data_IF_846005807916
#
_entry.id   IF_846005807916
#
_cell.length_a   1.000
_cell.length_b   1.000
_cell.length_c   1.000
_cell.angle_alpha   90.00
_cell.angle_beta   90.00
_cell.angle_gamma   90.00
#
_symmetry.space_group_name_H-M   'P 1'
#
loop_
_entity.id
_entity.type
_entity.pdbx_description
1 polymer ?
#
# COMPACT_ATOMS: atom_id res chain seq x y z
N UNK A 1 11.23 9.28 -32.87
CA UNK A 1 11.48 7.85 -33.03
C UNK A 1 10.79 7.03 -31.70
N UNK A 2 9.72 6.49 -31.80
CA UNK A 2 9.14 5.44 -30.77
C UNK A 2 10.52 4.44 -30.50
N UNK A 3 11.05 4.46 -29.44
CA UNK A 3 11.49 3.43 -29.65
C UNK A 3 10.90 2.63 -27.52
N UNK A 4 10.15 1.79 -28.49
CA UNK A 4 9.68 0.74 -27.80
C UNK A 4 9.99 -0.63 -27.89
N UNK A 5 11.00 -0.94 -26.96
CA UNK A 5 11.72 -2.34 -27.07
C UNK A 5 10.63 -3.20 -27.26
N UNK A 6 10.61 -4.05 -28.03
CA UNK A 6 9.69 -5.32 -28.16
C UNK A 6 9.81 -6.17 -26.83
N UNK A 7 9.12 -6.38 -25.88
CA UNK A 7 9.11 -7.45 -24.99
C UNK A 7 9.79 -8.78 -25.22
N UNK A 8 10.55 -9.24 -24.68
CA UNK A 8 11.54 -10.50 -25.05
C UNK A 8 10.77 -11.90 -25.37
N UNK A 9 10.82 -12.73 -25.27
CA UNK A 9 10.22 -13.77 -25.41
C UNK A 9 10.46 -14.66 -23.98
N UNK A 10 12.16 -14.38 -23.31
CA UNK A 10 12.71 -14.45 -22.49
C UNK A 10 11.85 -13.60 -21.37
N UNK A 11 11.41 -12.48 -21.38
CA UNK A 11 11.13 -11.34 -20.28
C UNK A 11 9.62 -12.13 -19.98
N UNK A 12 8.80 -12.53 -21.10
CA UNK A 12 7.32 -12.54 -21.09
C UNK A 12 7.62 -14.24 -20.24
N UNK A 13 8.67 -15.20 -20.34
CA UNK A 13 8.51 -16.49 -19.34
C UNK A 13 8.95 -15.73 -18.35
N UNK A 14 10.23 -14.77 -18.06
CA UNK A 14 9.89 -14.94 -16.34
C UNK A 14 8.92 -13.79 -15.49
N UNK A 15 8.42 -13.01 -16.50
CA UNK A 15 7.18 -11.92 -16.01
C UNK A 15 6.00 -12.93 -15.34
N UNK A 16 5.81 -13.52 -16.90
CA UNK A 16 4.62 -14.62 -16.05
C UNK A 16 4.87 -15.99 -15.19
N UNK A 17 6.15 -16.37 -15.36
CA UNK A 17 6.80 -17.21 -14.52
C UNK A 17 6.51 -16.73 -12.97
N UNK A 18 6.95 -15.89 -12.81
CA UNK A 18 6.92 -14.90 -11.41
C UNK A 18 5.57 -14.75 -11.18
N UNK A 19 5.05 -14.20 -11.79
CA UNK A 19 3.48 -14.13 -11.28
C UNK A 19 2.98 -15.23 -10.99
N UNK A 20 2.97 -16.56 -11.65
CA UNK A 20 2.50 -17.69 -11.67
C UNK A 20 2.58 -18.07 -10.35
N UNK A 21 4.25 -18.30 -9.79
CA UNK A 21 4.47 -18.15 -8.95
C UNK A 21 4.05 -17.58 -7.42
N UNK A 22 3.64 -16.39 -7.75
CA UNK A 22 3.23 -15.21 -6.68
C UNK A 22 1.73 -15.80 -6.33
N UNK A 23 0.55 -16.12 -7.58
CA UNK A 23 -0.60 -16.75 -7.06
C UNK A 23 -0.19 -17.56 -6.32
N UNK A 24 0.68 -18.60 -6.82
CA UNK A 24 0.72 -20.08 -6.13
C UNK A 24 0.66 -19.84 -4.61
N UNK A 25 2.10 -19.06 -4.37
CA UNK A 25 2.38 -18.85 -2.75
C UNK A 25 1.49 -18.28 -1.86
N UNK A 26 0.39 -17.01 -2.55
CA UNK A 26 -0.58 -16.19 -2.27
C UNK A 26 -1.60 -16.94 -2.12
N UNK A 27 -1.86 -18.11 -2.47
CA UNK A 27 -2.87 -19.32 -2.47
C UNK A 27 -2.87 -20.33 -1.50
N UNK A 28 -1.41 -20.49 -1.35
CA UNK A 28 -0.99 -21.45 -0.08
C UNK A 28 -0.89 -20.52 1.11
N UNK A 29 -0.77 -19.19 1.15
CA UNK A 29 -0.91 -18.41 2.25
C UNK A 29 -2.08 -17.90 2.80
N UNK A 30 -3.50 -17.68 2.23
CA UNK A 30 -4.72 -17.56 2.30
C UNK A 30 -5.48 -18.13 1.69
N UNK A 31 -5.68 -19.59 0.69
CA UNK A 31 -6.61 -19.92 0.34
C UNK A 31 -7.14 -19.14 -1.16
N UNK A 32 -8.18 -19.86 -2.24
CA UNK A 32 -8.08 -19.57 -3.44
C UNK A 32 -8.75 -18.04 -3.60
N UNK A 33 -9.75 -18.18 -2.63
CA UNK A 33 -10.61 -16.97 -2.53
C UNK A 33 -9.40 -15.54 -1.99
N UNK A 34 -8.81 -15.78 -0.89
CA UNK A 34 -7.67 -14.75 -0.69
C UNK A 34 -6.72 -14.65 -2.01
N UNK A 35 -5.94 -15.54 -2.56
CA UNK A 35 -5.33 -15.35 -3.44
C UNK A 35 -5.63 -14.73 -4.98
N UNK A 36 -6.57 -14.99 -5.75
CA UNK A 36 -7.29 -14.58 -6.36
C UNK A 36 -7.42 -12.99 -6.31
N UNK A 37 -8.59 -13.36 -5.07
CA UNK A 37 -8.54 -11.55 -4.89
C UNK A 37 -7.46 -10.21 -4.52
N UNK A 38 -6.40 -10.65 -3.68
CA UNK A 38 -5.22 -10.04 -3.86
C UNK A 38 -4.21 -9.82 -5.21
N UNK A 39 -4.30 -11.36 -6.10
CA UNK A 39 -3.35 -11.11 -7.20
C UNK A 39 -4.38 -10.21 -7.99
N UNK A 40 -5.78 -10.10 -8.00
CA UNK A 40 -6.36 -9.45 -8.89
C UNK A 40 -5.91 -7.70 -8.74
N UNK A 41 -6.00 -7.49 -7.46
CA UNK A 41 -6.13 -6.46 -6.79
C UNK A 41 -4.81 -5.67 -7.79
N UNK A 42 -3.71 -6.47 -7.04
CA UNK A 42 -2.29 -6.29 -7.35
C UNK A 42 -1.93 -6.17 -9.13
N UNK A 43 -2.65 -7.06 -9.78
CA UNK A 43 -2.61 -7.02 -11.02
C UNK A 43 -3.42 -5.75 -12.04
N UNK A 44 -4.33 -5.18 -11.54
CA UNK A 44 -5.11 -4.33 -11.84
C UNK A 44 -4.10 -2.58 -11.41
N UNK A 45 -3.37 -2.94 -9.91
CA UNK A 45 -2.54 -1.48 -10.14
C UNK A 45 -1.60 -1.21 -10.95
N UNK A 46 -0.90 -2.72 -11.23
CA UNK A 46 0.53 -2.70 -12.14
C UNK A 46 -0.42 -2.07 -13.59
N UNK A 47 -1.15 -2.99 -13.97
CA UNK A 47 -1.96 -2.35 -15.12
C UNK A 47 -2.27 -1.45 -15.23
N UNK A 48 -2.71 -0.24 -14.68
CA UNK A 48 -2.77 0.84 -14.59
C UNK A 48 -1.80 2.12 -14.72
N UNK A 49 -0.85 1.49 -14.49
CA UNK A 49 0.71 2.24 -14.48
C UNK A 49 1.04 1.49 -16.07
N UNK A 50 1.61 0.78 -16.16
CA UNK A 50 1.19 0.06 -17.79
C UNK A 50 0.66 0.87 -19.03
N UNK A 51 -0.57 0.55 -18.69
CA UNK A 51 -1.73 1.28 -19.46
C UNK A 51 -1.10 2.82 -20.02
N UNK A 52 -1.41 3.80 -18.56
CA UNK A 52 -1.14 4.82 -18.64
C UNK A 52 0.10 5.43 -19.03
N UNK A 53 1.62 4.62 -19.09
CA UNK A 53 2.79 4.99 -19.47
C UNK A 53 2.89 4.95 -20.75
N UNK A 54 2.03 3.78 -21.19
CA UNK A 54 2.20 3.51 -22.38
C UNK A 54 0.94 4.06 -23.98
N UNK A 55 0.27 4.82 -23.02
CA UNK A 55 -0.75 6.08 -23.60
C UNK A 55 -0.02 6.80 -24.16
N UNK A 56 1.00 7.32 -22.80
CA UNK A 56 2.08 8.44 -22.93
C UNK A 56 3.57 8.28 -23.94
N UNK A 57 3.42 6.78 -24.33
CA UNK A 57 4.29 6.43 -25.20
C UNK A 57 5.47 6.39 -24.76
N UNK A 58 5.68 6.34 -22.94
CA UNK A 58 6.98 5.77 -22.39
C UNK A 58 7.33 3.99 -22.41
N UNK A 59 8.22 3.64 -22.50
CA UNK A 59 9.18 2.38 -21.95
C UNK A 59 9.15 2.05 -20.74
N UNK A 60 7.24 1.48 -20.68
CA UNK A 60 6.97 0.66 -19.20
C UNK A 60 7.43 -0.88 -19.11
N UNK A 61 7.93 -1.22 -18.22
CA UNK A 61 8.66 -2.93 -18.30
C UNK A 61 7.01 -3.49 -17.88
N UNK A 62 7.34 -4.92 -17.95
CA UNK A 62 5.87 -5.94 -17.44
C UNK A 62 6.39 -5.42 -15.59
N UNK A 63 5.49 -5.80 -14.82
CA UNK A 63 5.90 -6.55 -13.69
C UNK A 63 5.82 -7.20 -12.96
N UNK A 64 7.13 -6.77 -12.17
CA UNK A 64 7.55 -8.01 -11.68
C UNK A 64 6.82 -7.98 -10.28
N UNK A 65 6.43 -9.39 -10.28
CA UNK A 65 5.81 -10.25 -8.94
C UNK A 65 6.66 -10.58 -8.31
N UNK A 66 7.13 -10.49 -7.00
CA UNK A 66 8.22 -10.69 -6.16
C UNK A 66 6.99 -11.64 -5.42
N UNK A 67 6.96 -13.11 -5.29
CA UNK A 67 6.52 -13.87 -4.61
C UNK A 67 7.91 -13.92 -3.36
N UNK A 68 6.86 -14.67 -2.13
CA UNK A 68 7.53 -15.05 -0.94
C UNK A 68 7.22 -15.98 -0.25
N UNK A 69 7.88 -16.85 0.40
CA UNK A 69 7.18 -18.06 0.83
C UNK A 69 6.22 -17.91 1.89
N UNK A 70 5.10 -18.61 1.35
CA UNK A 70 3.72 -17.99 2.62
C UNK A 70 4.06 -18.18 4.19
N UNK A 71 5.18 -18.38 4.53
CA UNK A 71 5.51 -18.69 6.54
C UNK A 71 5.91 -17.03 6.66
N UNK A 72 6.59 -16.37 5.69
CA UNK A 72 7.33 -15.11 5.95
C UNK A 72 6.25 -13.72 5.96
N UNK A 73 5.82 -14.33 4.93
CA UNK A 73 4.55 -12.79 4.86
C UNK A 73 3.39 -13.46 4.00
N UNK A 74 2.35 -11.96 3.96
CA UNK A 74 1.27 -12.71 2.98
C UNK A 74 1.19 -13.58 1.29
N UNK A 75 2.82 -13.92 1.50
CA UNK A 75 3.28 -14.80 -0.07
C UNK A 75 3.68 -14.25 -0.84
N UNK A 76 3.56 -12.64 -0.85
CA UNK A 76 3.93 -11.52 -1.78
C UNK A 76 4.68 -10.66 -0.90
N UNK A 77 5.56 -9.54 -1.67
CA UNK A 77 5.74 -8.59 -1.61
C UNK A 77 5.68 -7.51 -2.48
N UNK A 78 4.17 -8.08 -3.54
CA UNK A 78 3.80 -6.90 -3.95
C UNK A 78 4.39 -7.34 -5.64
N UNK A 79 4.21 -6.03 -6.50
CA UNK A 79 4.53 -6.00 -7.47
C UNK A 79 5.16 -4.49 -7.87
N UNK A 80 6.41 -5.14 -8.33
CA UNK A 80 6.88 -3.67 -9.28
C UNK A 80 7.19 -3.41 -10.66
N UNK A 81 6.49 -2.32 -11.08
CA UNK A 81 6.88 -2.02 -12.61
C UNK A 81 8.37 -1.04 -12.31
N UNK A 82 9.52 -1.35 -12.97
CA UNK A 82 10.61 -0.45 -13.07
C UNK A 82 10.32 0.17 -14.83
N UNK A 83 10.31 1.22 -14.39
CA UNK A 83 10.66 2.25 -15.34
C UNK A 83 12.17 2.30 -16.07
N UNK A 84 11.82 1.77 -17.48
CA UNK A 84 13.33 1.76 -18.19
C UNK A 84 13.97 3.01 -18.20
N UNK A 85 13.35 3.83 -18.06
CA UNK A 85 13.93 5.36 -18.45
C UNK A 85 13.07 6.30 -17.18
N UNK A 86 13.98 7.32 -16.73
CA UNK A 86 12.98 8.45 -15.80
C UNK A 86 11.89 9.27 -17.14
N UNK A 87 11.20 9.36 -16.04
CA UNK A 87 9.84 10.04 -16.45
C UNK A 87 10.25 11.46 -16.15
N UNK A 88 10.58 12.33 -17.03
CA UNK A 88 11.51 13.69 -17.03
C UNK A 88 9.80 14.79 -17.30
N UNK A 89 8.74 14.43 -18.17
CA UNK A 89 7.57 15.37 -18.30
C UNK A 89 6.44 14.89 -16.51
N UNK A 90 6.23 16.45 -15.54
CA UNK A 90 5.34 16.30 -14.50
C UNK A 90 4.34 15.85 -14.66
N UNK A 91 3.70 15.90 -15.95
CA UNK A 91 2.07 16.00 -16.10
C UNK A 91 2.24 14.52 -16.48
N UNK A 92 2.86 13.24 -17.19
CA UNK A 92 3.01 11.96 -17.34
C UNK A 92 3.66 11.41 -15.81
N UNK A 93 4.57 12.02 -15.58
CA UNK A 93 5.17 11.35 -13.73
C UNK A 93 3.64 11.35 -13.06
N UNK A 94 2.99 12.15 -12.85
CA UNK A 94 1.70 12.70 -12.29
C UNK A 94 0.53 11.72 -12.69
N UNK A 95 0.35 11.39 -14.00
CA UNK A 95 -0.74 10.75 -14.45
C UNK A 95 -0.57 9.12 -14.78
N UNK A 96 1.18 8.26 -14.66
CA UNK A 96 1.44 7.08 -14.48
C UNK A 96 1.12 7.39 -12.72
N UNK A 97 1.58 7.54 -11.34
CA UNK A 97 2.19 7.64 -10.69
C UNK A 97 0.39 7.66 -9.86
N UNK A 98 -0.36 8.59 -10.34
CA UNK A 98 -1.87 8.20 -9.90
C UNK A 98 -2.88 7.07 -10.61
N UNK A 99 -1.84 6.58 -11.68
CA UNK A 99 -3.22 5.26 -12.66
C UNK A 99 -2.86 4.17 -11.82
N UNK A 100 -2.21 3.54 -11.03
CA UNK A 100 -2.00 2.39 -10.51
C UNK A 100 -2.88 2.44 -8.92
N UNK A 101 -2.45 3.25 -8.10
CA UNK A 101 -3.65 3.39 -6.93
C UNK A 101 -5.11 3.27 -7.21
N UNK A 102 -5.17 4.28 -8.03
CA UNK A 102 -6.69 4.18 -8.70
C UNK A 102 -7.47 2.80 -9.38
N UNK A 103 -6.34 2.21 -10.20
CA UNK A 103 -7.24 1.07 -10.77
C UNK A 103 -7.05 0.03 -9.71
N UNK A 104 -6.29 0.19 -8.77
CA UNK A 104 -5.74 -0.60 -7.54
C UNK A 104 -7.34 -0.47 -6.91
N UNK A 105 -7.63 0.65 -6.10
CA UNK A 105 -8.77 0.55 -5.15
C UNK A 105 -10.06 0.59 -6.01
N UNK A 106 -10.00 0.82 -7.13
CA UNK A 106 -11.36 0.52 -7.75
C UNK A 106 -11.77 -0.94 -8.04
N UNK A 107 -10.71 -1.68 -7.90
CA UNK A 107 -10.75 -3.38 -7.45
C UNK A 107 -10.81 -3.53 -6.26
N UNK A 108 -10.16 -3.12 -5.35
CA UNK A 108 -10.03 -3.66 -3.96
C UNK A 108 -11.00 -2.83 -3.35
N UNK A 109 -11.88 -2.24 -3.35
CA UNK A 109 -13.35 -1.76 -2.45
C UNK A 109 -14.35 -2.31 -2.84
N UNK A 110 -14.98 -2.82 -4.47
CA UNK A 110 -15.89 -3.84 -4.49
C UNK A 110 -15.43 -5.36 -3.53
N UNK A 111 -14.62 -5.48 -3.83
CA UNK A 111 -14.14 -6.87 -3.65
C UNK A 111 -13.78 -6.72 -1.99
N UNK A 112 -13.66 -5.74 -1.69
CA UNK A 112 -13.53 -5.75 -0.37
C UNK A 112 -14.98 -6.10 0.52
N UNK A 113 -16.19 -4.83 -0.21
CA UNK A 113 -17.05 -4.90 0.49
C UNK A 113 -17.95 -6.11 -0.12
N UNK A 114 -17.86 -7.00 -0.67
CA UNK A 114 -18.41 -8.62 -0.73
C UNK A 114 -17.57 -9.03 0.23
N UNK A 115 -16.55 -9.05 0.76
CA UNK A 115 -15.72 -9.87 1.20
C UNK A 115 -16.28 -10.12 2.68
N UNK A 116 -16.54 -8.44 3.09
CA UNK A 116 -17.52 -8.19 4.51
C UNK A 116 -18.92 -8.69 4.24
N UNK A 117 -19.09 -8.83 3.51
CA UNK A 117 -20.70 -9.23 3.28
C UNK A 117 -21.12 -10.40 3.74
N UNK A 118 -19.63 -11.56 3.49
CA UNK A 118 -19.47 -13.43 3.31
C UNK A 118 -18.95 -12.95 4.46
N UNK A 119 -18.54 -12.12 5.32
CA UNK A 119 -17.79 -12.25 6.78
C UNK A 119 -18.60 -12.23 7.84
N UNK A 120 -18.67 -13.22 9.13
CA UNK A 120 -19.25 -12.86 9.95
C UNK A 120 -19.02 -12.31 11.14
N UNK A 121 -19.79 -11.46 11.91
CA UNK A 121 -19.51 -10.99 13.12
C UNK A 121 -19.57 -11.89 14.34
N UNK A 122 -18.44 -11.84 15.55
CA UNK A 122 -18.24 -12.40 16.50
C UNK A 122 -17.37 -11.81 17.38
N UNK A 123 -17.13 -12.54 18.95
CA UNK A 123 -16.71 -12.19 20.04
C UNK A 123 -15.41 -12.33 19.54
N UNK A 124 -14.39 -10.91 20.09
CA UNK A 124 -13.00 -10.77 19.57
C UNK A 124 -12.11 -11.88 20.97
N UNK A 125 -11.41 -12.44 20.05
CA UNK A 125 -10.34 -14.14 20.65
C UNK A 125 -9.50 -13.01 21.76
N UNK A 126 -9.43 -13.37 23.10
CA UNK A 126 -7.72 -12.69 24.06
C UNK A 126 -7.12 -12.77 23.40
N UNK A 127 -6.58 -14.37 22.59
CA UNK A 127 -5.05 -14.73 21.68
C UNK A 127 -5.02 -14.60 20.35
N UNK A 128 -6.18 -13.54 19.58
CA UNK A 128 -5.75 -13.13 18.23
C UNK A 128 -5.13 -11.80 18.15
N UNK A 129 -5.62 -11.21 16.77
CA UNK A 129 -4.94 -10.45 16.50
C UNK A 129 -6.05 -10.03 15.39
N UNK A 130 -5.90 -8.19 15.73
CA UNK A 130 -6.52 -7.74 14.49
C UNK A 130 -6.43 -6.77 14.06
N UNK A 131 -6.88 -6.44 12.53
CA UNK A 131 -6.29 -5.29 11.17
C UNK A 131 -6.95 -4.11 11.99
N UNK A 132 -5.79 -3.33 11.31
CA UNK A 132 -6.10 -1.63 11.70
C UNK A 132 -6.79 -1.18 11.06
N UNK A 133 -8.40 -0.31 11.55
CA UNK A 133 -9.00 0.38 10.77
C UNK A 133 -8.54 1.58 10.06
N UNK A 134 -8.27 1.97 8.38
CA UNK A 134 -8.77 3.21 7.98
C UNK A 134 -9.83 3.60 7.95
N UNK A 135 -10.12 5.02 7.57
CA UNK A 135 -11.46 5.64 7.79
C UNK A 135 -12.34 5.31 6.71
N UNK A 136 -11.86 4.64 5.63
CA UNK A 136 -12.58 3.94 4.37
C UNK A 136 -12.99 2.48 5.31
N UNK A 137 -12.01 1.98 5.72
CA UNK A 137 -12.31 0.56 6.06
C UNK A 137 -13.31 0.50 7.12
N UNK A 138 -13.00 1.56 8.23
CA UNK A 138 -14.17 1.64 8.73
C UNK A 138 -15.74 1.83 8.16
N UNK A 139 -16.08 2.50 7.78
CA UNK A 139 -17.41 3.66 6.92
C UNK A 139 -17.54 2.26 6.28
N UNK A 140 -16.95 1.11 5.66
CA UNK A 140 -17.12 0.38 4.83
C UNK A 140 -17.56 -1.11 5.82
N UNK A 141 -17.02 -0.72 7.10
CA UNK A 141 -17.48 -1.96 7.74
C UNK A 141 -19.12 -1.51 8.69
N UNK A 142 -19.04 -0.09 8.78
CA UNK A 142 -20.72 0.61 9.25
C UNK A 142 -21.70 0.27 8.10
N UNK A 143 -21.41 0.69 6.78
CA UNK A 143 -22.23 0.09 5.78
C UNK A 143 -22.56 -1.00 5.65
N UNK A 144 -21.92 -2.08 5.73
CA UNK A 144 -22.41 -3.22 5.66
C UNK A 144 -22.97 -4.10 6.95
N UNK A 145 -22.60 -3.52 8.49
CA UNK A 145 -22.73 -4.49 9.45
C UNK A 145 -24.11 -3.18 10.29
N UNK A 146 -23.81 -2.08 10.00
CA UNK A 146 -24.65 -1.47 10.75
C UNK A 146 -23.96 -0.67 12.18
N UNK A 147 -22.99 -0.86 12.26
CA UNK A 147 -22.71 -0.85 13.46
C UNK A 147 -20.85 -0.65 13.55
N UNK A 148 -20.19 0.49 13.94
CA UNK A 148 -18.70 1.01 14.29
C UNK A 148 -18.06 -0.41 14.89
N UNK A 149 -17.36 -1.23 14.04
CA UNK A 149 -16.42 -2.49 14.55
C UNK A 149 -14.80 -2.39 14.64
N UNK A 150 -14.10 -2.73 15.41
CA UNK A 150 -14.77 -3.41 16.32
C UNK A 150 -15.10 -2.54 17.65
N UNK A 151 -16.10 -3.00 18.67
CA UNK A 151 -16.89 -2.77 18.94
C UNK A 151 -17.92 -3.61 20.50
N UNK A 152 -18.00 -3.30 21.36
CA UNK A 152 -18.63 -4.03 21.99
C UNK A 152 -18.24 -5.28 22.68
N UNK A 153 -17.08 -5.53 22.66
CA UNK A 153 -16.56 -7.01 22.53
C UNK A 153 -16.38 -7.55 21.55
N UNK A 154 -17.01 -7.34 20.16
CA UNK A 154 -17.06 -7.81 18.62
C UNK A 154 -16.65 -7.54 17.62
N UNK A 155 -16.16 -8.13 16.74
CA UNK A 155 -15.32 -7.92 15.62
C UNK A 155 -15.88 -9.11 14.66
N UNK A 156 -15.16 -8.43 13.31
CA UNK A 156 -15.57 -9.13 11.82
C UNK A 156 -14.81 -10.29 11.89
N UNK A 157 -14.86 -11.17 12.00
CA UNK A 157 -14.32 -12.93 11.59
C UNK A 157 -14.12 -12.66 9.65
N UNK A 158 -12.74 -12.12 9.40
CA UNK A 158 -12.95 -11.68 7.66
C UNK A 158 -12.99 -13.06 7.49
N UNK A 159 -13.65 -13.23 6.26
CA UNK A 159 -13.70 -13.98 4.81
C UNK A 159 -12.43 -13.49 4.08
N UNK A 160 -11.80 -14.74 3.98
CA UNK A 160 -10.28 -14.38 2.95
C UNK A 160 -10.22 -13.40 1.79
N UNK A 161 -11.45 -13.15 1.32
CA UNK A 161 -11.65 -11.94 0.56
C UNK A 161 -11.66 -10.73 1.19
N UNK A 162 -12.09 -10.77 2.31
CA UNK A 162 -12.06 -9.37 3.21
C UNK A 162 -10.91 -8.99 3.40
N UNK A 163 -10.19 -10.26 3.96
CA UNK A 163 -8.52 -9.76 4.44
C UNK A 163 -7.76 -9.63 3.19
N UNK A 164 -7.67 -10.17 2.13
CA UNK A 164 -7.49 -9.42 0.32
C UNK A 164 -7.84 -8.06 0.45
N UNK A 165 -8.69 -7.83 0.25
CA UNK A 165 -9.70 -6.41 0.45
C UNK A 165 -8.86 -5.48 0.71
N UNK A 166 -9.05 -5.66 2.31
CA UNK A 166 -8.17 -4.75 3.71
C UNK A 166 -6.44 -4.17 2.93
N UNK A 167 -5.99 -5.67 3.08
CA UNK A 167 -4.11 -5.76 2.44
C UNK A 167 -4.12 -5.24 0.96
N UNK A 168 -4.90 -5.04 0.42
CA UNK A 168 -4.95 -3.58 -0.92
C UNK A 168 -4.99 -2.19 -0.80
N UNK A 169 -6.06 -1.84 0.11
CA UNK A 169 -5.97 -0.86 0.86
C UNK A 169 -4.94 -0.41 1.08
N UNK A 170 -4.15 -1.17 2.15
CA UNK A 170 -3.02 -1.20 3.19
C UNK A 170 -1.78 -0.96 1.99
N UNK A 171 -1.49 -2.09 0.99
CA UNK A 171 -0.53 -1.97 -0.20
C UNK A 171 -0.81 -0.24 -0.96
N UNK A 172 -2.14 -0.12 -1.39
CA UNK A 172 -2.03 1.48 -1.92
C UNK A 172 -1.68 2.30 -0.96
N UNK A 173 -2.19 1.78 0.44
CA UNK A 173 -1.45 3.30 1.34
C UNK A 173 -0.19 3.43 1.43
N UNK A 174 0.52 2.15 1.01
CA UNK A 174 2.09 2.27 1.20
C UNK A 174 2.35 2.76 -0.07
N UNK A 175 1.85 2.64 -0.99
CA UNK A 175 2.58 3.46 -2.59
C UNK A 175 2.03 4.60 -2.68
N UNK A 176 0.78 5.30 -1.59
CA UNK A 176 0.33 6.65 -1.97
C UNK A 176 1.31 7.52 -0.93
N UNK A 177 1.97 6.91 0.22
CA UNK A 177 3.00 7.47 0.73
C UNK A 177 4.10 8.80 -0.06
N UNK A 178 3.84 10.12 0.34
CA UNK A 178 4.70 11.01 -0.48
C UNK A 178 6.09 11.11 -0.13
N UNK A 179 6.54 10.02 -0.25
CA UNK A 179 7.65 9.77 0.13
C UNK A 179 8.73 8.85 -1.50
N UNK A 180 9.68 9.24 -1.71
CA UNK A 180 10.84 8.40 -2.25
C UNK A 180 10.20 8.65 -3.59
N UNK A 181 10.25 7.16 -4.13
CA UNK A 181 10.20 6.31 -5.51
C UNK A 181 8.72 5.85 -5.81
N UNK A 182 8.19 6.11 -4.34
CA UNK A 182 6.56 4.87 -4.39
C UNK A 182 5.75 6.08 -5.38
N UNK A 183 4.61 5.39 -5.59
CA UNK A 183 3.54 6.33 -6.61
C UNK A 183 3.20 7.70 -6.17
N UNK A 184 2.70 7.64 -4.62
CA UNK A 184 2.72 8.94 -3.97
C UNK A 184 3.82 10.27 -4.09
N UNK A 185 5.00 9.32 -4.16
CA UNK A 185 6.23 10.15 -4.46
C UNK A 185 6.62 10.89 -5.84
N UNK A 186 5.52 10.03 -6.81
CA UNK A 186 6.02 10.55 -8.37
C UNK A 186 4.36 11.49 -8.44
N UNK A 187 3.17 11.26 -7.46
CA UNK A 187 2.46 12.40 -7.55
C UNK A 187 3.14 13.74 -7.37
N UNK A 188 3.51 13.58 -5.53
CA UNK A 188 4.67 14.25 -4.99
C UNK A 188 5.48 14.99 -6.21
N UNK A 189 5.91 14.61 -6.14
CA UNK A 189 7.41 15.06 -7.27
C UNK A 189 6.48 16.23 -8.09
N UNK A 190 5.82 15.49 -8.98
CA UNK A 190 5.30 15.93 -10.41
C UNK A 190 4.17 17.51 -9.36
N UNK A 191 3.51 17.36 -8.35
CA UNK A 191 3.06 18.75 -7.87
C UNK A 191 3.93 19.31 -7.10
N UNK A 192 5.14 19.20 -6.57
CA UNK A 192 5.98 20.06 -5.32
C UNK A 192 7.07 20.34 -6.65
N UNK A 193 7.53 19.82 -7.64
CA UNK A 193 8.92 19.95 -8.29
C UNK A 193 10.08 19.17 -7.42
N UNK A 194 11.38 20.53 -7.54
CA UNK A 194 12.23 20.20 -6.99
C UNK A 194 12.17 20.25 -5.26
N UNK A 195 11.56 20.64 -4.61
CA UNK A 195 11.03 21.06 -3.31
C UNK A 195 10.72 19.44 -2.49
N UNK A 196 10.05 18.50 -3.79
CA UNK A 196 10.21 17.22 -2.82
C UNK A 196 10.70 16.65 -2.70
N UNK A 197 12.28 16.92 -2.95
CA UNK A 197 13.43 15.77 -2.50
C UNK A 197 13.62 16.61 -0.64
N UNK A 198 13.49 17.75 -0.19
CA UNK A 198 13.67 18.05 1.14
C UNK A 198 12.53 17.78 1.78
N UNK A 199 11.06 18.01 1.23
CA UNK A 199 9.81 17.39 1.80
C UNK A 199 9.95 15.64 2.01
N UNK A 200 10.38 14.89 0.98
CA UNK A 200 10.62 12.80 1.04
C UNK A 200 11.68 13.34 1.83
N UNK A 201 12.92 13.82 2.12
CA UNK A 201 14.33 13.86 3.12
C UNK A 201 13.58 13.89 4.55
N UNK A 202 12.34 14.98 4.79
CA UNK A 202 11.99 15.61 6.10
C UNK A 202 11.06 14.18 6.37
N UNK A 203 9.99 13.70 5.61
CA UNK A 203 8.89 13.26 5.90
C UNK A 203 9.74 11.27 5.85
N UNK A 204 10.76 10.94 5.54
CA UNK A 204 11.31 10.13 5.77
C UNK A 204 11.97 10.33 7.54
N UNK A 205 12.81 10.77 7.90
CA UNK A 205 13.61 10.92 8.99
C UNK A 205 12.50 11.40 10.30
N UNK A 206 11.12 11.84 10.20
CA UNK A 206 9.59 11.72 10.72
C UNK A 206 9.10 10.74 10.97
N UNK A 207 9.33 9.77 9.79
CA UNK A 207 8.47 7.99 10.05
C UNK A 207 8.74 7.33 11.57
N UNK A 208 10.36 7.48 11.77
CA UNK A 208 10.59 6.90 13.56
C UNK A 208 9.87 7.74 14.56
N UNK A 209 9.48 9.23 14.40
CA UNK A 209 8.81 9.73 15.24
C UNK A 209 6.89 9.50 15.01
N UNK A 210 6.93 9.03 13.86
CA UNK A 210 5.50 8.18 13.64
C UNK A 210 5.22 7.65 14.74
N UNK A 211 6.46 6.39 14.85
CA UNK A 211 6.01 5.17 15.07
C UNK A 211 6.32 5.42 16.58
N UNK A 212 7.05 6.11 17.03
CA UNK A 212 6.96 6.56 18.40
C UNK A 212 6.06 7.04 19.25
N UNK A 213 4.96 8.14 18.58
CA UNK A 213 3.83 8.60 19.33
C UNK A 213 3.07 7.37 19.19
N UNK A 214 3.11 6.55 18.01
CA UNK A 214 1.52 5.72 18.26
C UNK A 214 2.21 4.27 19.38
N UNK A 215 3.55 4.00 19.29
CA UNK A 215 3.89 3.05 20.07
C UNK A 215 3.64 3.64 21.51
N UNK A 216 3.47 4.71 21.97
CA UNK A 216 3.86 5.66 23.24
C UNK A 216 1.98 5.48 23.86
N UNK A 217 1.23 5.88 22.46
CA UNK A 217 -0.16 6.21 22.90
C UNK A 217 -0.55 4.84 23.11
N UNK A 218 -0.02 3.54 22.76
CA UNK A 218 -0.72 2.15 22.76
C UNK A 218 -0.11 1.55 23.99
N UNK A 219 1.04 1.99 24.15
CA UNK A 219 1.75 1.80 25.87
C UNK A 219 1.31 2.05 26.87
N UNK A 220 0.88 4.05 26.91
CA UNK A 220 0.04 4.59 27.91
C UNK A 220 -1.07 4.24 28.09
N UNK A 221 -2.34 3.19 26.40
CA UNK A 221 -3.14 3.00 26.62
C UNK A 221 -3.25 1.68 27.46
N UNK A 222 -2.50 0.97 27.28
CA UNK A 222 -2.38 -0.90 27.88
C UNK A 222 -2.12 -0.62 29.61
N UNK A 223 -1.38 0.40 29.48
CA UNK A 223 -0.83 0.52 30.78
C UNK A 223 -2.01 1.23 31.32
N UNK A 224 -2.91 1.95 31.19
CA UNK A 224 -3.88 2.72 31.72
C UNK A 224 -5.53 1.77 32.13
N UNK A 225 -5.14 0.92 30.89
CA UNK A 225 -6.33 0.06 31.10
C UNK A 225 -5.52 -1.36 32.00
N UNK A 226 -4.28 -1.37 32.84
CA UNK A 226 -3.81 -2.07 34.04
C UNK A 226 -3.02 -3.45 33.39
N UNK A 227 -2.85 -3.27 32.32
CA UNK A 227 -2.03 -4.55 31.83
C UNK A 227 -0.58 -4.59 31.94
N UNK A 228 -0.21 -5.55 32.17
CA UNK A 228 1.43 -5.92 32.54
C UNK A 228 2.63 -5.32 31.60
N UNK A 229 3.65 -4.87 32.32
CA UNK A 229 4.50 -4.13 31.16
C UNK A 229 4.87 -5.47 30.12
N UNK A 230 4.83 -6.54 29.98
CA UNK A 230 5.37 -7.25 29.01
C UNK A 230 4.42 -7.32 27.82
N UNK A 231 2.67 -7.36 28.68
CA UNK A 231 1.96 -7.17 26.96
C UNK A 231 1.95 -5.38 26.78
N UNK A 232 1.83 -5.21 27.24
CA UNK A 232 1.81 -3.13 27.06
C UNK A 232 2.86 -2.76 26.06
N UNK A 233 4.18 -3.61 26.45
CA UNK A 233 5.35 -3.40 25.41
C UNK A 233 4.91 -4.42 23.88
N UNK A 234 4.63 -5.81 24.19
CA UNK A 234 4.04 -6.11 23.21
C UNK A 234 3.25 -5.45 22.02
N UNK A 235 2.06 -4.97 23.02
CA UNK A 235 1.06 -4.16 21.96
C UNK A 235 1.39 -2.67 21.76
N UNK A 236 2.19 -1.53 22.40
CA UNK A 236 3.30 -1.11 21.78
C UNK A 236 3.90 -1.46 20.54
N UNK A 237 4.46 -2.25 20.74
CA UNK A 237 5.27 -3.13 19.20
C UNK A 237 5.14 -2.79 17.95
N UNK A 238 3.79 -3.34 18.08
CA UNK A 238 2.93 -3.03 16.92
C UNK A 238 2.41 -1.64 16.15
N UNK A 239 2.57 -0.67 17.33
CA UNK A 239 2.19 0.66 16.56
C UNK A 239 3.95 1.10 16.67
N UNK A 240 4.82 0.90 16.68
CA UNK A 240 6.51 1.00 16.33
C UNK A 240 6.97 0.67 15.38
N UNK A 241 6.95 -0.90 14.92
CA UNK A 241 7.55 -1.57 13.93
C UNK A 241 7.38 -1.17 12.54
N UNK A 242 6.13 -1.01 12.03
CA UNK A 242 5.74 -1.10 10.65
C UNK A 242 6.63 -0.07 10.42
N UNK A 243 6.76 1.81 11.03
CA UNK A 243 7.55 2.49 10.76
C UNK A 243 8.79 2.69 11.01
N UNK A 244 9.77 1.92 11.68
CA UNK A 244 10.75 1.87 11.62
C UNK A 244 11.02 0.53 10.97
N UNK A 245 10.47 -0.24 10.03
CA UNK A 245 10.76 -1.13 9.09
C UNK A 245 10.49 -0.03 7.62
N UNK A 246 9.50 0.49 7.50
CA UNK A 246 9.61 1.78 6.65
C UNK A 246 10.65 2.59 6.41
N UNK A 247 11.00 3.34 7.56
CA UNK A 247 12.56 4.12 7.54
C UNK A 247 13.65 3.10 7.07
N UNK A 248 13.63 2.22 7.21
CA UNK A 248 15.00 1.22 6.50
C UNK A 248 14.65 0.89 5.62
N UNK A 249 13.50 0.64 4.90
CA UNK A 249 13.58 0.49 3.30
C UNK A 249 13.57 1.26 2.61
N UNK A 250 12.99 2.56 3.30
CA UNK A 250 13.29 3.45 2.45
C UNK A 250 14.48 3.92 2.60
N UNK A 251 15.25 4.27 3.33
CA UNK A 251 17.19 4.48 3.89
C UNK A 251 17.65 3.60 2.74
N UNK A 252 17.04 1.71 2.38
CA UNK A 252 17.92 1.57 1.10
C UNK A 252 17.95 1.60 0.15
N UNK A 253 16.51 1.70 -0.16
CA UNK A 253 16.00 2.70 -1.66
C UNK A 253 16.76 3.69 -2.15
N UNK A 254 16.88 5.07 -1.53
CA UNK A 254 17.47 6.13 -1.58
C UNK A 254 19.47 5.78 -1.36
N UNK A 255 19.56 4.39 -0.53
CA UNK A 255 20.85 4.31 -1.15
C UNK A 255 21.18 4.05 -2.18
N UNK A 256 20.41 3.23 -2.75
CA UNK A 256 20.95 2.98 -4.21
C UNK A 256 20.66 3.44 -5.40
N UNK A 257 18.99 4.04 -5.26
CA UNK A 257 19.00 5.10 -6.08
C UNK A 257 19.82 6.74 -6.01
N UNK A 258 20.16 6.44 -4.91
CA UNK A 258 21.25 8.10 -5.07
C UNK A 258 20.45 9.47 -4.44
N UNK A 259 19.10 9.45 -4.62
CA UNK A 259 18.40 10.39 -4.45
C UNK A 259 16.61 10.27 -4.45
N UNK A 260 15.75 10.67 -4.02
CA UNK A 260 14.42 10.23 -3.89
C UNK A 260 14.01 10.38 -4.79
N UNK A 261 14.05 10.87 -6.09
CA UNK A 261 13.61 11.23 -7.45
C UNK A 261 14.12 12.09 -8.27
N UNK A 262 14.44 11.15 -9.38
CA UNK A 262 15.03 12.07 -10.77
C UNK A 262 14.56 13.43 -10.58
N UNK A 263 15.29 14.79 -11.27
CA UNK A 263 14.81 16.19 -12.09
C UNK A 263 13.76 15.38 -12.77
N UNK A 264 12.53 16.35 -12.54
CA UNK A 264 11.72 16.75 -13.64
C UNK A 264 11.65 18.07 -14.49
N UNK A 265 10.98 17.94 -15.46
CA UNK A 265 10.55 18.80 -16.61
C UNK A 265 10.29 20.58 -15.41
N UNK A 266 10.36 21.82 -15.09
CA UNK A 266 10.30 22.67 -14.83
C UNK A 266 8.59 23.23 -14.74
N UNK A 267 8.09 22.82 -15.80
CA UNK A 267 6.52 23.19 -16.66
C UNK A 267 5.79 22.93 -15.32
N UNK A 268 4.80 23.74 -15.29
CA UNK A 268 3.48 23.28 -13.81
C UNK A 268 2.59 22.83 -14.25
N UNK A 269 2.08 21.87 -13.14
CA UNK A 269 1.03 20.95 -13.67
C UNK A 269 0.06 21.87 -13.68
N UNK A 270 -0.98 21.67 -15.03
CA UNK A 270 -2.05 22.50 -14.99
C UNK A 270 -3.06 22.25 -13.45
N UNK A 271 -4.54 23.01 -13.37
CA UNK A 271 -4.99 23.47 -12.37
C UNK A 271 -6.00 21.59 -12.23
N UNK A 272 -5.91 21.15 -12.93
CA UNK A 272 -6.82 19.56 -13.33
C UNK A 272 -6.09 18.75 -12.31
N UNK A 273 -4.77 18.47 -12.90
CA UNK A 273 -3.82 17.68 -11.79
C UNK A 273 -3.61 18.29 -10.75
N UNK A 274 -3.62 19.52 -10.42
CA UNK A 274 -3.36 20.02 -9.10
C UNK A 274 -4.61 19.38 -8.31
N UNK A 275 -5.67 19.60 -8.71
CA UNK A 275 -7.12 19.13 -7.91
C UNK A 275 -6.66 17.53 -7.41
N UNK A 276 -6.35 17.11 -8.61
CA UNK A 276 -6.45 15.75 -8.27
C UNK A 276 -5.18 15.04 -7.47
N UNK A 277 -4.26 15.57 -7.75
CA UNK A 277 -3.10 15.88 -6.38
C UNK A 277 -3.72 15.68 -4.85
N UNK A 278 -4.70 16.63 -4.70
CA UNK A 278 -5.08 16.79 -3.60
C UNK A 278 -6.12 16.07 -3.36
N UNK A 279 -7.02 15.57 -4.28
CA UNK A 279 -7.64 14.25 -4.36
C UNK A 279 -7.24 12.79 -4.08
N UNK A 280 -5.55 12.59 -4.41
CA UNK A 280 -4.86 11.33 -4.60
C UNK A 280 -4.41 11.68 -3.00
N UNK A 281 -4.15 12.73 -2.27
CA UNK A 281 -3.63 13.02 -0.46
C UNK A 281 -5.02 12.66 0.17
N UNK A 282 -6.23 13.22 -0.43
CA UNK A 282 -7.28 12.45 0.60
C UNK A 282 -7.33 11.21 0.44
N UNK A 283 -7.70 10.51 -0.28
CA UNK A 283 -7.51 8.90 -0.86
C UNK A 283 -6.38 8.32 -0.22
N UNK A 284 -5.27 8.41 -0.15
CA UNK A 284 -4.11 8.14 1.09
C UNK A 284 -4.37 8.15 2.63
N UNK A 285 -5.33 9.69 2.91
CA UNK A 285 -5.59 9.98 4.39
C UNK A 285 -6.62 8.87 4.48
N UNK A 286 -7.76 8.46 3.29
CA UNK A 286 -8.88 7.86 3.76
C UNK A 286 -8.78 6.33 3.82
N UNK A 287 -7.29 5.81 3.37
CA UNK A 287 -6.66 4.48 3.70
C UNK A 287 -5.43 4.55 4.32
N UNK A 288 -5.45 5.42 5.13
CA UNK A 288 -3.95 5.41 5.92
C UNK A 288 -4.31 4.47 6.92
N UNK A 289 -3.83 3.37 7.40
CA UNK A 289 -3.63 2.36 8.60
C UNK A 289 -2.51 2.11 9.60
N UNK A 290 -2.27 3.18 10.38
CA UNK A 290 -0.70 3.61 10.67
C UNK A 290 -0.36 2.57 11.57
N UNK A 291 -1.16 1.72 11.67
CA UNK A 291 -0.87 0.41 12.96
C UNK A 291 -1.92 -0.56 12.22
N UNK A 292 -1.13 -1.75 10.94
CA UNK A 292 -1.72 -2.70 10.30
C UNK A 292 -2.14 -3.33 11.05
N UNK A 293 -1.53 -4.21 12.06
CA UNK A 293 -1.71 -5.60 13.05
C UNK A 293 -1.61 -4.80 14.48
N UNK A 294 -2.04 -5.30 15.73
CA UNK A 294 -2.25 -5.52 16.82
C UNK A 294 -2.87 -6.67 17.41
N UNK A 295 -2.13 -7.24 18.71
CA UNK A 295 -2.84 -8.18 19.19
C UNK A 295 -3.74 -7.70 20.08
N UNK A 296 -4.68 -8.88 20.30
CA UNK A 296 -6.00 -8.24 21.51
C UNK A 296 -4.98 -8.24 22.56
N UNK A 297 -5.72 -7.03 23.84
CA UNK A 297 -5.24 -7.38 25.17
C UNK A 297 -6.74 -7.56 25.80
#
# INVERSE_FOLDING_TARGET
>A
MPYTQAVTRRDALVHGGLFVACCITTTIAGGIAFGATLMGILLCHEAGHYIVGKRHGHDVSLPYFIPLPPFFTLGTLGAVIGMRKPIEDRRILFDVGAAGPIAGLVVAIPLLVIGLSLSEVGPIRPDSSIEGNSILYALLKYAVFGRWLPGDGVDVYLHPMALAGWVGLLVTMINLMPIGQLDGGHIARAALGDSHEKWSARLHVALPLVGITFGSIMLASARGDGHDWADSIRYASSGLTPWLVWTVLLGLMRRQAGQYHPPVDPMPLDGKRKAYAIGMLIVFLLIATPVPWRPVL
#
